data_IF_223918050840
#
_entry.id   IF_223918050840
#
_cell.length_a   1.000
_cell.length_b   1.000
_cell.length_c   1.000
_cell.angle_alpha   90.00
_cell.angle_beta   90.00
_cell.angle_gamma   90.00
#
_symmetry.space_group_name_H-M   'P 1'
#
loop_
_entity.id
_entity.type
_entity.pdbx_description
1 polymer ?
#
# COMPACT_ATOMS: atom_id res chain seq x y z
N UNK A 1 -3.28 -51.10 -38.90
CA UNK A 1 -3.37 -50.44 -37.79
C UNK A 1 -2.96 -48.84 -38.41
N UNK A 2 -3.52 -48.25 -37.39
CA UNK A 2 -3.45 -47.35 -37.67
C UNK A 2 -3.62 -46.02 -36.81
N UNK A 3 -2.74 -45.53 -36.27
CA UNK A 3 -2.68 -44.54 -35.39
C UNK A 3 -3.28 -43.05 -35.68
N UNK A 4 -4.37 -42.98 -35.06
CA UNK A 4 -4.76 -41.51 -34.93
C UNK A 4 -3.86 -40.80 -34.55
N UNK A 5 -3.72 -40.02 -35.12
CA UNK A 5 -2.06 -38.83 -33.82
C UNK A 5 -3.37 -37.57 -33.95
N UNK A 6 -3.73 -37.02 -32.54
CA UNK A 6 -4.37 -35.84 -31.93
C UNK A 6 -3.22 -34.33 -32.88
N UNK A 7 -4.10 -33.88 -32.95
CA UNK A 7 -3.45 -32.32 -33.38
C UNK A 7 -2.53 -31.74 -31.96
N UNK A 8 -1.22 -31.23 -31.90
CA UNK A 8 -0.83 -31.20 -30.70
C UNK A 8 -1.66 -29.51 -30.61
N UNK A 9 -2.11 -29.44 -29.16
CA UNK A 9 -2.73 -28.45 -28.51
C UNK A 9 -2.01 -27.26 -28.97
N UNK A 10 -2.81 -26.00 -29.51
CA UNK A 10 -1.57 -24.64 -29.55
C UNK A 10 -1.27 -23.99 -28.56
N UNK A 11 0.02 -24.09 -28.41
CA UNK A 11 0.37 -23.09 -27.12
C UNK A 11 -0.38 -21.90 -27.10
N UNK A 12 -0.59 -21.67 -25.69
CA UNK A 12 -1.70 -20.62 -25.37
C UNK A 12 -0.28 -19.78 -24.85
N UNK A 13 0.26 -18.94 -25.68
CA UNK A 13 1.11 -17.85 -25.24
C UNK A 13 0.75 -17.03 -23.69
N UNK A 14 1.44 -17.65 -22.90
CA UNK A 14 1.41 -16.69 -21.52
C UNK A 14 1.52 -15.17 -21.39
N UNK A 15 1.00 -14.89 -22.46
CA UNK A 15 1.61 -13.27 -22.43
C UNK A 15 0.22 -13.07 -23.25
N UNK A 16 -1.09 -13.21 -22.39
CA UNK A 16 -2.46 -12.45 -21.98
C UNK A 16 -2.41 -12.51 -20.77
N UNK A 17 -1.30 -11.64 -19.66
CA UNK A 17 -1.32 -11.40 -18.35
C UNK A 17 -2.02 -9.97 -18.45
N UNK A 18 -3.38 -10.52 -17.93
CA UNK A 18 -4.07 -8.58 -17.35
C UNK A 18 -3.00 -8.24 -16.03
N UNK A 19 -1.80 -7.66 -17.25
CA UNK A 19 -1.12 -6.73 -15.82
C UNK A 19 -1.81 -5.23 -15.34
N UNK A 20 -2.40 -5.82 -14.29
CA UNK A 20 -2.96 -4.42 -13.38
C UNK A 20 -1.82 -3.44 -13.72
N UNK A 21 -1.94 -2.37 -14.33
CA UNK A 21 -1.33 -0.79 -14.79
C UNK A 21 -1.47 -0.71 -13.29
N UNK A 22 -0.04 -1.25 -12.95
CA UNK A 22 0.29 0.20 -11.02
C UNK A 22 0.93 1.09 -12.13
N UNK A 23 0.06 2.29 -11.66
CA UNK A 23 0.63 3.25 -11.72
C UNK A 23 1.90 3.82 -11.51
N UNK A 24 3.35 3.89 -12.55
CA UNK A 24 4.59 4.15 -11.93
C UNK A 24 4.29 5.40 -10.81
N UNK A 25 4.02 5.90 -10.01
CA UNK A 25 4.20 7.03 -9.26
C UNK A 25 5.35 7.19 -8.74
N UNK A 26 6.15 7.42 -9.36
CA UNK A 26 7.99 8.57 -9.20
C UNK A 26 7.05 9.60 -8.07
N UNK A 27 7.04 9.96 -7.04
CA UNK A 27 6.83 10.57 -6.33
C UNK A 27 8.43 11.89 -6.55
N UNK A 28 7.81 12.78 -7.14
CA UNK A 28 9.25 13.77 -7.40
C UNK A 28 9.85 14.54 -6.12
N UNK A 29 8.98 14.49 -4.80
CA UNK A 29 9.56 14.76 -3.56
C UNK A 29 10.64 13.60 -2.99
N UNK A 30 10.46 12.51 -4.00
CA UNK A 30 11.67 11.55 -3.27
C UNK A 30 12.85 11.63 -3.93
N UNK A 31 13.26 12.14 -5.09
CA UNK A 31 14.29 12.54 -5.73
C UNK A 31 14.61 13.89 -5.45
N UNK A 32 14.97 13.89 -3.77
CA UNK A 32 16.01 15.02 -3.26
C UNK A 32 15.55 15.27 -1.79
N UNK A 33 14.83 14.66 -0.85
CA UNK A 33 14.06 14.56 0.51
C UNK A 33 15.37 14.31 1.15
N UNK A 34 15.90 15.03 2.28
CA UNK A 34 17.00 14.40 2.90
C UNK A 34 16.46 13.11 3.62
N UNK A 35 16.46 12.06 4.62
CA UNK A 35 16.32 11.24 5.04
C UNK A 35 15.48 11.67 6.55
N UNK A 36 16.39 13.01 6.95
CA UNK A 36 15.90 13.76 8.16
C UNK A 36 14.48 14.16 7.40
N UNK A 37 14.09 14.67 6.59
CA UNK A 37 12.88 15.10 5.75
C UNK A 37 11.89 14.01 5.74
N UNK A 38 12.37 12.53 5.55
CA UNK A 38 11.82 11.60 5.16
C UNK A 38 11.02 11.36 6.69
N UNK A 39 12.09 11.42 7.68
CA UNK A 39 11.66 10.79 9.14
C UNK A 39 10.85 11.80 9.42
N UNK A 40 10.79 13.26 9.20
CA UNK A 40 10.33 14.27 9.64
C UNK A 40 8.51 13.86 9.19
N UNK A 41 8.27 13.78 8.21
CA UNK A 41 7.20 13.70 7.41
C UNK A 41 6.51 12.30 8.35
N UNK A 42 7.39 11.18 8.20
CA UNK A 42 6.41 9.99 8.58
C UNK A 42 6.40 10.24 10.53
N UNK A 43 6.87 10.70 10.84
CA UNK A 43 6.76 11.02 12.73
C UNK A 43 5.07 12.25 12.52
N UNK A 44 5.36 12.96 11.18
CA UNK A 44 3.76 13.61 11.45
C UNK A 44 2.98 13.12 11.19
N UNK A 45 3.08 12.16 10.21
CA UNK A 45 1.55 11.24 9.69
C UNK A 45 1.69 10.09 10.94
N UNK A 46 2.60 9.46 11.86
CA UNK A 46 2.37 8.95 13.14
C UNK A 46 1.70 9.57 13.69
N UNK A 47 1.56 10.83 14.20
CA UNK A 47 1.37 11.61 14.96
C UNK A 47 -0.40 11.60 14.79
N UNK A 48 -0.89 12.14 13.52
CA UNK A 48 -2.07 12.21 13.02
C UNK A 48 -2.85 10.46 13.51
N UNK A 49 -2.36 10.05 12.72
CA UNK A 49 -2.71 7.74 12.78
C UNK A 49 -2.47 7.99 13.91
N UNK A 50 -2.00 8.05 15.51
CA UNK A 50 -2.28 7.83 16.86
C UNK A 50 -3.62 8.70 17.42
N UNK A 51 -3.86 10.17 16.69
CA UNK A 51 -4.52 10.89 17.38
C UNK A 51 -6.35 10.44 16.86
N UNK A 52 -6.02 9.46 15.16
CA UNK A 52 -7.11 8.70 14.90
C UNK A 52 -7.54 7.03 15.61
N UNK A 53 -6.33 6.71 16.45
CA UNK A 53 -7.00 5.59 16.91
C UNK A 53 -7.22 6.23 18.28
N UNK A 54 -7.08 7.08 19.21
CA UNK A 54 -7.70 7.80 20.36
C UNK A 54 -8.82 8.56 20.19
N UNK A 55 -9.25 8.63 18.96
CA UNK A 55 -10.61 9.43 18.23
C UNK A 55 -11.23 8.20 18.59
N UNK A 56 -10.75 6.71 18.01
CA UNK A 56 -11.99 5.65 17.60
C UNK A 56 -11.93 5.32 19.11
N UNK A 57 -11.25 5.03 19.56
CA UNK A 57 -11.37 4.02 20.86
C UNK A 57 -12.24 4.79 21.67
N UNK A 58 -12.40 6.64 22.03
CA UNK A 58 -13.38 7.26 22.31
C UNK A 58 -14.62 7.02 21.74
N UNK A 59 -15.06 6.65 20.37
CA UNK A 59 -15.82 6.15 19.70
C UNK A 59 -16.49 5.02 20.13
N UNK A 60 -15.70 4.25 21.13
CA UNK A 60 -16.17 2.81 21.58
C UNK A 60 -15.42 1.80 20.84
N UNK A 61 -14.08 1.77 20.21
CA UNK A 61 -13.56 1.03 19.78
C UNK A 61 -12.72 -0.22 20.77
N UNK A 62 -12.76 -1.41 20.67
CA UNK A 62 -12.58 -2.35 21.59
C UNK A 62 -10.98 -2.02 21.66
N UNK A 63 -10.15 -2.61 23.35
CA UNK A 63 -8.79 -2.63 23.27
C UNK A 63 -8.12 -3.42 22.64
N UNK A 64 -8.30 -4.23 22.14
CA UNK A 64 -8.09 -5.37 21.14
C UNK A 64 -8.11 -4.57 19.66
N UNK A 65 -8.74 -4.16 19.62
CA UNK A 65 -8.95 -3.58 18.17
C UNK A 65 -7.96 -2.46 17.90
N UNK A 66 -8.27 -1.74 18.93
CA UNK A 66 -7.42 -0.57 19.22
C UNK A 66 -5.44 -0.68 18.78
N UNK A 67 -5.40 -2.15 20.11
CA UNK A 67 -4.09 -2.69 19.43
C UNK A 67 -3.42 -3.22 17.94
N UNK A 68 -4.32 -3.47 17.85
CA UNK A 68 -4.31 -4.45 16.27
C UNK A 68 -4.15 -2.95 15.43
N UNK A 69 -4.83 -2.20 15.73
CA UNK A 69 -5.01 -1.12 14.68
C UNK A 69 -3.63 -0.39 14.88
N UNK A 70 -2.76 -0.05 16.25
CA UNK A 70 -2.12 0.75 16.33
C UNK A 70 -0.90 -0.06 15.44
N UNK A 71 -0.75 -1.27 16.07
CA UNK A 71 0.09 -2.40 15.11
C UNK A 71 0.50 -2.08 13.66
N UNK A 72 -0.76 -2.19 13.05
CA UNK A 72 -0.80 -1.80 11.91
C UNK A 72 -0.52 -0.56 11.28
N UNK A 73 -0.61 0.61 11.92
CA UNK A 73 -0.83 1.52 11.10
C UNK A 73 0.65 2.14 11.52
N UNK A 74 1.66 1.42 12.50
CA UNK A 74 3.23 1.67 12.87
C UNK A 74 3.98 1.05 11.79
N UNK A 75 3.28 0.01 11.59
CA UNK A 75 3.88 -1.03 9.98
C UNK A 75 4.06 -0.36 8.84
N UNK A 76 2.97 0.24 8.53
CA UNK A 76 2.77 0.86 7.38
C UNK A 76 2.51 1.92 7.54
N UNK A 77 3.00 3.10 8.15
CA UNK A 77 2.85 4.31 8.02
C UNK A 77 3.95 5.11 7.03
N UNK A 78 4.36 4.49 6.15
CA UNK A 78 5.35 4.88 4.80
C UNK A 78 3.78 4.70 3.68
N UNK A 79 2.87 3.94 3.87
CA UNK A 79 1.73 4.17 2.76
C UNK A 79 1.01 5.07 2.74
N UNK A 80 1.26 6.19 3.33
CA UNK A 80 0.00 7.41 3.77
C UNK A 80 1.03 8.76 3.44
N UNK A 81 0.72 9.34 2.60
CA UNK A 81 0.98 10.59 1.61
C UNK A 81 0.66 11.58 2.47
N UNK A 82 1.34 12.48 2.84
CA UNK A 82 1.07 13.97 3.12
C UNK A 82 0.01 14.55 1.81
N UNK A 83 -0.68 14.44 1.74
CA UNK A 83 -1.58 14.94 0.44
C UNK A 83 -1.27 16.56 1.22
N UNK A 84 -0.81 16.96 0.29
CA UNK A 84 -0.26 18.28 0.42
C UNK A 84 -2.26 18.89 -0.38
N UNK A 85 -3.29 19.08 0.22
CA UNK A 85 -4.48 20.03 -0.15
C UNK A 85 -3.92 21.35 0.37
N UNK A 86 -3.64 21.93 -0.75
CA UNK A 86 -3.31 23.10 -0.73
C UNK A 86 -5.19 23.48 -0.69
N UNK A 87 -4.97 24.36 0.25
CA UNK A 87 -6.59 24.88 0.99
C UNK A 87 -6.52 26.39 0.23
#
# INVERSE_FOLDING_TARGET
>A
MAERRDPPDPCLDESDGMQCATPEVVDPKIIGASEESRRKTRDSVLTVLMAKVDEAQGRGLDAVDTQHLTALLRKHVDVFREDLGDD
#
